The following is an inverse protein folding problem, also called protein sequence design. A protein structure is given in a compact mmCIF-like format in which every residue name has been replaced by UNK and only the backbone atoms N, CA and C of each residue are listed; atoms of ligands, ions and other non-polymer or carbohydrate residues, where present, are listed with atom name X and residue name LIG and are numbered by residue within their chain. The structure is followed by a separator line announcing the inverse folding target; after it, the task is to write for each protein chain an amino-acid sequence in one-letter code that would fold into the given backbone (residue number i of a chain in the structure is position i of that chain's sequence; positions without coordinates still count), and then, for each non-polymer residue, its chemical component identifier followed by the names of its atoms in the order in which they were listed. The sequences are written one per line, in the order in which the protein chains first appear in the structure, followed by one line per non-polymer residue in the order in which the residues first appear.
data_IF_504286028944
#
_entry.id   IF_504286028944
#
_cell.length_a   1.000
_cell.length_b   1.000
_cell.length_c   1.000
_cell.angle_alpha   90.00
_cell.angle_beta   90.00
_cell.angle_gamma   90.00
#
_symmetry.space_group_name_H-M   'P 1'
#
loop_
_entity.id
_entity.type
_entity.pdbx_description
1 polymer ?
#
# COMPACT_ATOMS: atom_id res chain seq x y z
N UNK A 1 -1.92 9.22 17.35
CA UNK A 1 -1.25 8.66 18.35
C UNK A 1 -0.38 9.52 19.64
N UNK A 2 -0.54 8.89 20.28
CA UNK A 2 -0.76 9.19 21.52
C UNK A 2 0.46 9.53 22.73
N UNK A 3 1.50 10.56 22.74
CA UNK A 3 2.48 10.74 23.44
C UNK A 3 2.36 10.95 25.51
N UNK A 4 2.89 9.93 25.87
CA UNK A 4 2.84 9.65 27.47
C UNK A 4 3.01 10.58 27.84
N UNK A 5 4.09 11.88 27.57
CA UNK A 5 4.45 13.16 28.27
C UNK A 5 3.58 14.33 27.99
N UNK A 6 3.44 14.10 26.61
CA UNK A 6 2.44 15.60 25.92
C UNK A 6 1.36 15.23 25.47
N UNK A 7 0.78 14.08 26.09
CA UNK A 7 -0.77 13.60 25.93
C UNK A 7 -1.41 13.19 24.07
N UNK A 8 -0.70 14.37 23.22
CA UNK A 8 -1.35 13.97 21.97
C UNK A 8 -0.44 14.63 21.21
N UNK A 9 0.36 13.72 19.76
CA UNK A 9 1.47 14.14 18.70
C UNK A 9 0.38 14.19 17.72
N UNK A 10 0.33 15.57 17.05
CA UNK A 10 -0.06 16.01 15.84
C UNK A 10 1.33 15.20 14.37
N UNK A 11 0.73 14.33 13.72
CA UNK A 11 1.71 14.48 12.78
C UNK A 11 1.07 14.71 11.30
N UNK A 12 1.41 15.81 10.81
CA UNK A 12 1.03 16.35 9.63
C UNK A 12 0.56 15.32 8.49
N UNK A 13 1.69 14.27 8.36
CA UNK A 13 1.70 13.31 7.34
C UNK A 13 0.43 12.55 6.99
N UNK A 14 0.24 12.24 8.83
CA UNK A 14 -1.13 11.12 9.15
C UNK A 14 -2.72 11.77 8.27
N UNK A 15 -2.59 13.25 8.26
CA UNK A 15 -3.82 13.78 8.43
C UNK A 15 -4.01 13.83 7.32
N UNK A 16 -3.41 13.43 5.67
CA UNK A 16 -3.99 13.51 4.57
C UNK A 16 -4.40 12.37 4.38
N UNK A 17 -4.34 10.91 5.03
CA UNK A 17 -4.84 9.90 4.92
C UNK A 17 -6.23 9.85 5.16
N UNK A 18 -6.23 10.54 6.49
CA UNK A 18 -7.71 10.84 7.19
C UNK A 18 -8.48 11.66 6.72
N UNK A 19 -7.99 12.25 5.84
CA UNK A 19 -8.75 13.39 5.06
C UNK A 19 -10.01 13.02 3.70
N UNK A 20 -9.75 11.58 3.24
CA UNK A 20 -10.49 11.23 3.14
C UNK A 20 -11.65 11.48 3.29
N UNK A 21 -11.84 11.45 4.94
CA UNK A 21 -13.12 11.71 5.19
C UNK A 21 -13.60 12.62 6.19
N UNK A 22 -12.83 13.96 5.10
CA UNK A 22 -13.24 15.67 5.77
C UNK A 22 -13.39 15.66 7.58
N UNK A 23 -12.26 16.55 7.97
CA UNK A 23 -12.47 16.66 9.25
C UNK A 23 -12.56 16.19 10.27
N UNK A 24 -13.82 15.73 9.97
CA UNK A 24 -14.40 15.58 11.29
C UNK A 24 -14.13 14.57 12.46
N UNK A 25 -13.75 13.19 11.51
CA UNK A 25 -13.53 11.97 12.34
C UNK A 25 -12.00 12.51 12.80
N UNK A 26 -11.26 12.92 11.78
CA UNK A 26 -9.89 13.28 12.52
C UNK A 26 -9.45 14.02 14.15
N UNK A 27 -10.45 15.35 13.95
CA UNK A 27 -11.02 15.92 14.91
C UNK A 27 -11.45 15.06 16.35
N UNK A 28 -12.28 14.73 15.94
CA UNK A 28 -13.17 13.39 17.08
C UNK A 28 -11.68 12.29 17.94
N UNK A 29 -10.79 12.03 17.09
CA UNK A 29 -10.02 11.50 17.18
C UNK A 29 -8.91 12.28 18.29
N UNK A 30 -8.58 13.17 17.78
CA UNK A 30 -7.83 13.84 18.69
C UNK A 30 -8.23 14.42 19.84
N UNK A 31 -9.88 14.04 20.14
CA UNK A 31 -10.55 14.85 21.24
C UNK A 31 -10.78 13.41 21.98
N UNK A 32 -10.13 12.23 21.80
CA UNK A 32 -10.30 11.43 22.97
C UNK A 32 -8.91 11.53 24.19
N UNK A 33 -9.51 12.34 24.89
CA UNK A 33 -8.68 11.48 26.39
C UNK A 33 -8.53 10.17 26.24
N UNK A 34 -7.71 9.09 25.97
CA UNK A 34 -7.95 8.18 26.54
C UNK A 34 -7.41 7.86 27.81
N UNK A 35 -8.18 7.83 28.99
CA UNK A 35 -7.47 6.89 30.32
C UNK A 35 -6.82 5.70 29.85
N UNK A 36 -5.92 5.83 30.20
CA UNK A 36 -4.83 4.84 30.02
C UNK A 36 -5.76 3.37 30.94
N UNK A 37 -6.23 2.46 30.40
CA UNK A 37 -6.79 1.62 31.17
C UNK A 37 -5.49 0.61 31.71
N UNK A 38 -5.26 0.28 33.64
CA UNK A 38 -4.47 -0.31 33.84
C UNK A 38 -4.29 -1.96 33.22
N UNK A 39 -5.19 -2.21 32.64
CA UNK A 39 -5.44 -3.32 31.94
C UNK A 39 -4.52 -3.91 30.89
N UNK A 40 -3.74 -2.64 29.79
CA UNK A 40 -2.89 -2.53 28.96
C UNK A 40 -2.15 -3.07 29.04
N UNK A 41 -2.06 -4.31 27.95
CA UNK A 41 -0.41 -4.97 28.07
C UNK A 41 0.51 -3.57 27.71
N UNK A 42 1.82 -3.64 27.20
CA UNK A 42 2.97 -3.09 26.38
C UNK A 42 3.54 -4.18 25.97
N UNK A 43 4.33 -2.84 24.57
CA UNK A 43 4.95 -3.94 23.90
C UNK A 43 6.17 -2.67 24.00
N UNK A 44 7.75 -3.79 23.98
CA UNK A 44 8.61 -3.02 23.92
C UNK A 44 9.39 -3.07 22.85
N UNK A 45 9.19 -3.80 22.03
CA UNK A 45 9.78 -4.09 21.06
C UNK A 45 9.56 -2.71 19.88
N UNK A 46 10.81 -2.12 19.64
CA UNK A 46 10.69 -0.87 19.04
C UNK A 46 9.58 -1.08 17.21
N UNK A 47 8.65 -0.49 17.19
CA UNK A 47 7.52 -0.70 16.02
C UNK A 47 7.87 0.10 15.02
N UNK A 48 7.80 0.20 13.65
CA UNK A 48 7.65 1.34 12.63
C UNK A 48 6.11 1.12 12.63
N UNK A 49 5.12 2.45 12.39
CA UNK A 49 3.50 2.93 12.45
C UNK A 49 3.62 2.25 10.62
N UNK A 50 3.36 1.54 10.38
CA UNK A 50 2.59 1.30 8.68
C UNK A 50 1.46 0.71 8.60
N UNK A 51 0.67 1.46 9.48
CA UNK A 51 -0.87 1.36 9.82
C UNK A 51 -1.31 2.26 8.72
N UNK A 52 -1.63 1.94 7.19
CA UNK A 52 -2.08 3.06 6.50
C UNK A 52 -2.46 2.25 5.33
N UNK A 53 -3.15 2.55 3.99
CA UNK A 53 -3.82 1.82 3.44
C UNK A 53 -3.26 0.52 2.61
N UNK A 54 -3.38 -0.59 3.59
CA UNK A 54 -3.39 -1.77 2.54
C UNK A 54 -4.44 -2.36 2.01
N UNK A 55 -5.29 -1.92 2.10
CA UNK A 55 -6.86 -3.01 1.52
C UNK A 55 -6.95 -2.23 0.28
N UNK A 56 -6.57 -1.46 -0.23
CA UNK A 56 -6.67 -0.61 -1.86
C UNK A 56 -5.19 -1.11 -2.73
N UNK A 57 -4.89 -1.98 -3.54
CA UNK A 57 -3.86 -1.69 -4.46
C UNK A 57 -3.09 -0.42 -4.80
N UNK A 58 -3.77 0.29 -5.46
CA UNK A 58 -3.55 1.68 -6.09
C UNK A 58 -2.66 2.28 -4.26
N UNK A 59 -3.29 2.67 -3.57
CA UNK A 59 -2.87 3.15 -2.62
C UNK A 59 -1.77 2.64 -1.32
N UNK A 60 -1.76 0.88 -1.69
CA UNK A 60 -0.60 0.93 -1.44
C UNK A 60 0.31 0.70 -2.08
N UNK A 61 0.55 0.56 -3.28
CA UNK A 61 1.36 0.44 -3.94
C UNK A 61 2.49 2.14 -4.05
N UNK A 62 0.99 2.95 -3.99
CA UNK A 62 1.34 4.61 -4.56
C UNK A 62 1.77 5.06 -3.15
N UNK A 63 0.81 5.16 -2.12
CA UNK A 63 0.92 5.93 -1.15
C UNK A 63 1.56 5.29 0.05
N UNK A 64 1.44 4.12 0.31
CA UNK A 64 2.25 3.22 1.31
C UNK A 64 2.96 3.01 1.52
N UNK A 65 3.49 1.65 0.42
CA UNK A 65 4.65 1.08 -0.11
C UNK A 65 5.99 1.90 0.14
N UNK A 66 6.23 3.27 -0.19
CA UNK A 66 7.13 4.08 -0.21
C UNK A 66 7.84 4.48 1.26
N UNK A 67 6.70 4.52 2.29
CA UNK A 67 7.62 4.42 4.28
C UNK A 67 8.38 3.27 4.09
N UNK A 68 8.57 2.05 3.90
CA UNK A 68 9.48 1.29 3.64
C UNK A 68 10.94 1.92 3.36
N UNK A 69 11.44 3.00 2.87
CA UNK A 69 12.54 3.63 3.07
C UNK A 69 12.83 3.85 4.24
N UNK A 70 11.96 4.85 5.23
CA UNK A 70 12.16 4.91 6.31
C UNK A 70 12.34 3.45 7.24
N UNK A 71 11.43 2.56 7.12
CA UNK A 71 11.57 1.47 7.96
C UNK A 71 13.01 0.91 7.56
N UNK A 72 13.41 0.75 6.04
CA UNK A 72 14.52 -0.24 6.17
C UNK A 72 16.03 0.95 6.66
N UNK A 73 15.86 2.34 6.74
CA UNK A 73 16.80 3.26 7.42
C UNK A 73 16.92 2.73 9.00
N UNK A 74 15.45 3.00 9.46
CA UNK A 74 14.79 2.33 10.85
C UNK A 74 15.78 1.33 11.47
N UNK A 75 15.29 0.13 10.40
CA UNK A 75 16.42 -1.80 10.61
C UNK A 75 18.08 -1.04 10.76
N UNK A 76 18.58 -0.15 10.23
CA UNK A 76 20.21 -0.59 10.18
C UNK A 76 20.13 0.31 11.81
N UNK A 77 19.56 0.91 12.42
CA UNK A 77 19.80 1.53 14.06
C UNK A 77 19.14 0.49 14.71
N UNK A 78 18.28 0.23 14.33
CA UNK A 78 17.53 -0.86 15.59
C UNK A 78 17.12 -2.30 15.11
N UNK A 79 18.11 -3.10 14.64
CA UNK A 79 17.50 -4.39 13.78
C UNK A 79 16.63 -5.31 14.22
N UNK A 80 16.12 -4.96 15.44
CA UNK A 80 14.52 -5.21 16.13
C UNK A 80 12.95 -5.17 15.81
N UNK A 81 13.67 -3.80 15.05
CA UNK A 81 12.35 -3.01 14.69
C UNK A 81 11.21 -3.61 13.62
N UNK A 82 10.21 -3.94 14.20
CA UNK A 82 9.00 -4.59 13.35
C UNK A 82 8.02 -3.58 12.73
N UNK A 83 7.41 -4.21 11.56
CA UNK A 83 6.49 -3.32 11.13
C UNK A 83 5.07 -2.93 11.78
N UNK A 84 4.52 -2.38 12.12
CA UNK A 84 3.27 -2.35 13.40
C UNK A 84 2.29 -1.80 11.64
N UNK A 85 1.39 -3.02 11.81
CA UNK A 85 0.26 -2.95 10.83
C UNK A 85 -1.14 -3.96 11.02
N UNK A 86 -2.10 -3.25 10.05
CA UNK A 86 -3.69 -4.11 10.42
C UNK A 86 -3.88 -4.75 9.66
N UNK A 87 -4.66 -5.91 10.28
CA UNK A 87 -5.23 -6.87 9.35
C UNK A 87 -6.05 -6.50 8.65
N UNK A 88 -6.30 -6.75 7.40
CA UNK A 88 -7.29 -6.65 6.46
C UNK A 88 -8.26 -6.41 7.03
N UNK A 89 -9.46 -5.45 6.65
CA UNK A 89 -11.01 -5.23 7.33
C UNK A 89 -11.94 -6.61 7.44
N UNK A 90 -12.19 -7.12 8.37
CA UNK A 90 -12.72 -8.32 8.59
C UNK A 90 -12.05 -9.88 8.36
N UNK A 91 -10.68 -9.56 8.42
CA UNK A 91 -9.97 -10.90 8.36
C UNK A 91 -8.66 -10.32 9.01
N UNK A 92 -8.01 -11.78 10.00
CA UNK A 92 -7.64 -11.97 10.62
C UNK A 92 -5.96 -11.74 9.92
N UNK A 93 -5.62 -11.54 8.24
CA UNK A 93 -4.49 -11.45 8.32
C UNK A 93 -4.02 -9.95 6.89
N UNK A 94 -3.51 -10.05 6.27
CA UNK A 94 -2.84 -8.71 5.07
C UNK A 94 -3.44 -9.75 4.06
N UNK A 95 -3.96 -8.67 2.52
CA UNK A 95 -4.24 -9.44 1.73
C UNK A 95 -2.95 -10.07 1.31
N UNK A 96 -3.53 -11.12 -0.38
CA UNK A 96 -2.02 -11.59 -0.66
C UNK A 96 -1.72 -10.98 -1.19
N UNK A 97 -1.92 -9.65 -1.83
CA UNK A 97 -0.53 -8.87 -2.47
C UNK A 97 0.34 -8.21 -1.60
N UNK A 98 -0.34 -7.94 -0.51
CA UNK A 98 0.29 -6.97 0.13
C UNK A 98 2.00 -7.97 1.08
N UNK A 99 1.14 -9.27 1.47
CA UNK A 99 2.07 -10.47 2.08
C UNK A 99 3.18 -10.50 0.86
N UNK A 100 3.10 -10.72 -0.61
CA UNK A 100 3.33 -10.94 -2.03
C UNK A 100 4.81 -10.00 -2.18
N UNK A 101 4.27 -8.54 -2.28
CA UNK A 101 4.94 -7.73 -1.87
C UNK A 101 6.23 -7.44 -0.83
N UNK A 102 5.57 -7.43 0.51
CA UNK A 102 6.98 -7.61 1.20
C UNK A 102 7.17 -8.67 1.38
N UNK A 103 7.37 -9.80 1.11
CA UNK A 103 8.20 -10.52 0.72
C UNK A 103 9.54 -10.65 -0.56
N UNK A 104 8.81 -10.13 -1.38
CA UNK A 104 9.69 -9.73 -2.47
C UNK A 104 10.66 -8.34 -2.15
N UNK A 105 10.30 -8.21 -1.18
CA UNK A 105 11.38 -6.97 -0.29
C UNK A 105 11.94 -7.66 0.68
N UNK A 106 11.91 -8.61 1.21
CA UNK A 106 12.84 -9.68 2.07
C UNK A 106 12.07 -9.06 3.56
N UNK A 107 10.76 -8.51 3.89
CA UNK A 107 10.59 -8.72 4.47
C UNK A 107 9.29 -9.94 5.16
N UNK A 108 9.74 -10.50 6.16
CA UNK A 108 8.60 -11.68 6.42
C UNK A 108 7.56 -11.31 7.24
N UNK A 109 7.19 -12.68 7.99
CA UNK A 109 5.83 -12.83 8.61
C UNK A 109 6.31 -12.34 10.07
N UNK A 110 7.87 -12.92 10.96
CA UNK A 110 8.58 -12.49 11.70
C UNK A 110 8.86 -10.75 11.71
N UNK A 111 8.60 -10.32 10.87
CA UNK A 111 9.10 -8.66 10.70
C UNK A 111 8.04 -7.96 10.66
N UNK A 112 6.53 -8.54 11.27
CA UNK A 112 5.48 -7.71 11.23
C UNK A 112 4.85 -7.99 12.34
N UNK A 113 4.35 -7.20 12.88
CA UNK A 113 3.30 -6.65 14.42
C UNK A 113 1.76 -6.48 14.25
N UNK A 114 1.10 -7.02 14.22
CA UNK A 114 -0.74 -6.77 13.97
C UNK A 114 -0.81 -5.60 14.97
N UNK A 115 -1.39 -4.23 14.87
CA UNK A 115 -2.11 -3.51 15.67
C UNK A 115 -2.88 -3.70 16.70
N UNK A 116 -3.30 -4.00 17.83
CA UNK A 116 -3.78 -4.45 18.91
C UNK A 116 -4.11 -2.97 19.54
N UNK A 117 -5.56 -3.06 19.91
CA UNK A 117 -6.20 -1.92 20.56
C UNK A 117 -5.79 -1.72 21.91
N UNK A 118 -6.04 -2.73 22.77
CA UNK A 118 -5.56 -3.14 24.52
C UNK A 118 -3.96 -3.26 24.50
N UNK A 119 -2.61 -2.57 23.66
CA UNK A 119 -1.38 -2.70 23.73
C UNK A 119 -1.00 -1.30 23.66
N UNK A 120 -0.04 -0.80 24.81
CA UNK A 120 0.81 0.31 24.75
C UNK A 120 2.13 -0.02 23.70
N UNK A 121 2.05 0.38 22.50
CA UNK A 121 3.37 0.48 21.98
C UNK A 121 4.59 1.60 22.70
N UNK A 122 5.65 1.22 22.74
CA UNK A 122 6.66 1.62 23.85
C UNK A 122 7.22 2.60 23.14
N UNK A 123 7.74 2.30 21.88
CA UNK A 123 8.43 2.68 21.34
C UNK A 123 8.23 2.70 19.22
N UNK A 124 7.69 3.83 19.15
CA UNK A 124 7.31 3.76 17.92
C UNK A 124 8.09 5.43 16.90
N UNK A 125 8.71 4.54 15.61
CA UNK A 125 8.90 4.75 14.83
C UNK A 125 7.78 5.63 13.67
N UNK A 126 7.53 6.30 13.21
CA UNK A 126 6.78 6.93 12.21
C UNK A 126 7.54 7.39 11.05
N UNK A 127 7.21 7.45 9.97
CA UNK A 127 7.65 8.02 8.39
C UNK A 127 7.32 9.37 8.29
N UNK A 128 7.48 9.92 7.32
CA UNK A 128 7.07 10.86 6.72
C UNK A 128 6.77 10.30 4.97
N UNK A 129 4.93 11.07 4.86
CA UNK A 129 4.90 10.55 3.32
C UNK A 129 5.75 10.78 1.99
N UNK A 130 6.64 10.01 1.13
CA UNK A 130 7.42 10.46 0.14
C UNK A 130 6.46 10.75 -0.99
N UNK A 131 5.50 10.44 -1.08
CA UNK A 131 4.44 10.49 -2.15
C UNK A 131 3.52 11.82 -2.47
N UNK A 132 3.06 12.55 -1.19
CA UNK A 132 2.29 12.93 -0.89
C UNK A 132 3.11 14.49 0.11
N UNK A 133 3.69 15.52 -0.21
CA UNK A 133 3.76 16.07 0.65
C UNK A 133 2.66 17.67 0.46
N UNK A 134 2.26 18.01 2.07
CA UNK A 134 1.35 18.74 2.12
C UNK A 134 0.16 18.71 1.37
N UNK A 135 -0.35 20.30 0.33
CA UNK A 135 -1.30 20.12 -0.61
C UNK A 135 -0.69 19.58 -1.71
N UNK A 136 0.61 19.35 -1.86
CA UNK A 136 1.49 19.78 -2.88
C UNK A 136 1.26 19.09 -4.46
N UNK A 137 0.95 19.26 -5.41
CA UNK A 137 1.20 18.86 -6.63
C UNK A 137 2.34 18.59 -7.20
N UNK A 138 3.52 18.60 -5.82
CA UNK A 138 5.04 17.66 -5.99
C UNK A 138 4.85 16.95 -6.63
N UNK A 139 6.26 15.79 -7.91
CA UNK A 139 5.85 15.02 -7.40
C UNK A 139 6.35 14.03 -6.61
N UNK A 140 6.66 12.28 -6.71
CA UNK A 140 7.10 11.81 -5.84
C UNK A 140 8.44 12.36 -5.18
N UNK A 141 8.93 12.43 -3.65
CA UNK A 141 10.30 12.34 -3.76
C UNK A 141 10.91 10.93 -4.25
N UNK A 142 12.19 11.44 -4.50
CA UNK A 142 13.51 10.23 -5.09
C UNK A 142 13.37 8.70 -4.48
N UNK A 143 13.31 9.30 -2.85
CA UNK A 143 13.62 7.81 -2.28
C UNK A 143 11.87 6.46 -2.50
N UNK A 144 10.66 7.19 -2.97
CA UNK A 144 9.79 6.47 -3.77
C UNK A 144 10.55 5.32 -4.91
N UNK A 145 11.04 6.18 -5.33
CA UNK A 145 11.99 5.23 -6.29
C UNK A 145 12.96 4.08 -6.01
N UNK A 146 13.39 4.50 -5.26
CA UNK A 146 14.26 3.39 -4.44
C UNK A 146 14.01 2.13 -3.80
N UNK A 147 12.52 2.37 -3.11
CA UNK A 147 11.70 1.11 -2.88
C UNK A 147 11.06 0.83 -3.56
N UNK A 148 10.18 1.30 -5.13
CA UNK A 148 10.26 0.60 -6.47
C UNK A 148 11.42 -0.10 -7.08
N UNK A 149 13.06 0.16 -7.05
CA UNK A 149 13.65 -0.31 -7.56
C UNK A 149 14.19 -1.53 -7.08
N UNK A 150 13.96 -2.09 -5.46
CA UNK A 150 14.15 -2.92 -5.29
C UNK A 150 13.41 -3.80 -5.54
N UNK A 151 11.98 -3.73 -5.84
CA UNK A 151 11.06 -4.47 -6.70
C UNK A 151 11.70 -5.33 -7.83
N UNK A 152 12.18 -4.37 -8.68
CA UNK A 152 12.63 -4.79 -10.05
C UNK A 152 13.46 -5.61 -10.28
N UNK A 153 13.99 -6.01 -11.50
CA UNK A 153 14.85 -6.86 -11.43
C UNK A 153 14.74 -7.54 -12.83
N UNK A 154 15.96 -8.16 -13.61
CA UNK A 154 15.85 -8.56 -14.92
C UNK A 154 14.81 -9.67 -15.29
N UNK A 155 13.32 -9.02 -15.61
CA UNK A 155 12.49 -9.76 -16.62
C UNK A 155 12.30 -9.49 -17.54
N UNK A 156 11.88 -10.83 -18.36
CA UNK A 156 11.27 -10.72 -19.59
C UNK A 156 10.23 -10.49 -20.02
N UNK A 157 9.53 -9.88 -20.51
CA UNK A 157 8.01 -9.66 -20.69
C UNK A 157 7.61 -8.98 -22.00
N UNK A 158 6.74 -8.86 -22.22
CA UNK A 158 5.96 -8.44 -23.29
C UNK A 158 6.60 -6.49 -23.41
N UNK A 159 6.79 -6.09 -24.46
CA UNK A 159 7.11 -4.92 -24.87
C UNK A 159 5.71 -4.02 -24.78
N UNK A 160 4.70 -4.36 -25.31
CA UNK A 160 3.54 -3.31 -25.51
C UNK A 160 2.58 -4.18 -24.30
N UNK A 161 2.05 -3.60 -23.74
CA UNK A 161 1.09 -4.48 -22.62
C UNK A 161 -0.33 -3.78 -22.67
N UNK A 162 -1.40 -4.19 -23.14
CA UNK A 162 -3.27 -4.00 -22.64
C UNK A 162 -3.81 -4.22 -21.65
N UNK A 163 -3.68 -3.53 -20.43
CA UNK A 163 -4.59 -4.02 -19.60
C UNK A 163 -5.75 -4.37 -19.61
N UNK A 164 -6.50 -5.23 -19.38
CA UNK A 164 -7.60 -5.23 -19.65
C UNK A 164 -8.20 -5.47 -18.47
N UNK A 165 -9.71 -4.82 -18.73
CA UNK A 165 -10.74 -5.03 -17.60
C UNK A 165 -11.82 -5.92 -17.89
N UNK A 166 -11.93 -6.34 -18.59
CA UNK A 166 -13.62 -7.56 -19.62
C UNK A 166 -13.55 -8.52 -18.50
N UNK A 167 -12.87 -9.24 -17.93
CA UNK A 167 -12.79 -10.12 -16.67
C UNK A 167 -13.29 -9.64 -15.34
N UNK A 168 -13.33 -8.33 -14.80
CA UNK A 168 -13.81 -7.90 -13.99
C UNK A 168 -14.78 -8.50 -13.22
N UNK A 169 -15.70 -9.41 -13.89
CA UNK A 169 -16.88 -10.26 -13.13
C UNK A 169 -16.01 -10.91 -11.90
N UNK A 170 -15.06 -10.90 -12.11
CA UNK A 170 -14.64 -12.09 -11.14
C UNK A 170 -14.01 -11.18 -9.41
N UNK A 171 -15.05 -11.10 -9.38
CA UNK A 171 -15.10 -10.14 -7.78
C UNK A 171 -14.88 -10.62 -6.00
N UNK A 172 -15.22 -11.98 -6.76
CA UNK A 172 -14.29 -13.13 -5.61
C UNK A 172 -12.95 -13.40 -5.46
N UNK A 173 -11.96 -12.75 -6.11
CA UNK A 173 -10.92 -12.90 -5.90
C UNK A 173 -10.17 -11.95 -4.40
N UNK A 174 -9.77 -12.93 -3.82
CA UNK A 174 -9.31 -12.59 -2.52
C UNK A 174 -8.43 -11.22 -2.51
N UNK A 175 -7.42 -11.20 -3.84
CA UNK A 175 -6.29 -10.45 -3.97
C UNK A 175 -6.55 -9.32 -4.61
N UNK A 176 -7.67 -9.10 -4.91
CA UNK A 176 -7.66 -7.85 -5.64
C UNK A 176 -7.94 -6.89 -4.51
N UNK A 177 -8.03 -6.75 -3.17
CA UNK A 177 -8.32 -5.51 -2.43
C UNK A 177 -9.58 -5.18 -2.29
N UNK A 178 -10.06 -3.84 -1.78
CA UNK A 178 -10.98 -3.42 -1.58
C UNK A 178 -11.07 -2.23 -2.93
N UNK A 179 -12.67 -1.47 -3.22
CA UNK A 179 -12.61 -0.52 -4.04
C UNK A 179 -12.64 -1.21 -5.60
N UNK A 180 -12.64 -2.55 -5.69
CA UNK A 180 -12.75 -2.87 -7.17
C UNK A 180 -14.55 -2.73 -7.40
N UNK A 181 -14.37 -1.60 -8.39
CA UNK A 181 -15.77 -1.12 -9.18
C UNK A 181 -15.83 -1.46 -10.34
N UNK A 182 -17.37 -1.67 -10.62
CA UNK A 182 -18.14 -1.57 -11.85
C UNK A 182 -17.92 -0.79 -12.96
N UNK A 183 -17.84 0.68 -12.10
CA UNK A 183 -17.98 1.73 -12.62
C UNK A 183 -16.82 2.10 -13.54
N UNK A 184 -15.98 1.72 -13.76
CA UNK A 184 -14.97 2.08 -14.64
C UNK A 184 -14.58 0.72 -16.23
N UNK A 185 -16.31 0.27 -16.10
CA UNK A 185 -15.61 -0.66 -17.28
C UNK A 185 -15.59 0.14 -18.53
N UNK A 186 -15.18 -0.60 -19.63
CA UNK A 186 -15.23 -0.45 -20.95
C UNK A 186 -16.43 -1.19 -21.76
N UNK A 187 -17.46 -0.31 -22.57
CA UNK A 187 -18.56 -1.15 -22.64
C UNK A 187 -18.16 -1.93 -24.14
N UNK A 188 -17.61 -1.46 -24.55
CA UNK A 188 -16.74 -2.61 -26.19
C UNK A 188 -15.46 -2.88 -25.43
N UNK A 189 -14.66 -2.79 -24.54
CA UNK A 189 -13.58 -3.41 -24.25
C UNK A 189 -12.73 -4.68 -25.62
N UNK A 190 -13.89 -5.37 -25.72
CA UNK A 190 -13.53 -6.63 -27.07
C UNK A 190 -13.15 -5.94 -28.39
N UNK A 191 -13.35 -4.95 -28.66
CA UNK A 191 -13.26 -4.10 -30.07
C UNK A 191 -11.61 -3.51 -30.02
N UNK A 192 -11.86 -3.14 -28.28
CA UNK A 192 -10.50 -1.89 -27.77
C UNK A 192 -9.26 -3.04 -27.85
N UNK A 193 -9.40 -4.24 -27.37
CA UNK A 193 -8.40 -5.14 -26.89
C UNK A 193 -8.02 -5.60 -28.58
N UNK A 194 -8.94 -5.81 -29.42
CA UNK A 194 -8.38 -6.11 -30.97
C UNK A 194 -7.54 -5.63 -31.83
N UNK A 195 -8.02 -4.05 -31.18
CA UNK A 195 -7.21 -3.04 -31.96
C UNK A 195 -5.84 -2.68 -31.49
N UNK A 196 -6.04 -2.98 -29.80
CA UNK A 196 -4.12 -2.79 -29.05
C UNK A 196 -3.78 -4.52 -29.80
N UNK A 197 -3.91 -5.36 -30.25
CA UNK A 197 -3.44 -6.49 -30.64
C UNK A 197 -3.10 -6.70 -31.92
N UNK A 198 -3.79 -5.28 -32.68
CA UNK A 198 -3.24 -5.16 -34.14
C UNK A 198 -1.71 -4.15 -34.18
N UNK A 199 -1.75 -3.73 -33.31
CA UNK A 199 -0.84 -2.86 -33.14
C UNK A 199 0.65 -3.74 -32.05
N UNK A 200 0.22 -4.85 -31.83
CA UNK A 200 1.16 -5.89 -31.33
C UNK A 200 1.32 -5.83 -29.86
N UNK A 201 0.16 -5.17 -28.81
CA UNK A 201 -0.33 -5.16 -27.76
C UNK A 201 -0.25 -6.72 -27.29
N UNK A 202 0.12 -7.30 -26.13
CA UNK A 202 -0.48 -8.33 -25.18
C UNK A 202 -1.41 -8.35 -24.63
N UNK A 203 -2.24 -8.56 -24.54
CA UNK A 203 -3.42 -8.37 -23.56
C UNK A 203 -3.27 -9.32 -21.71
N UNK A 204 -3.41 -8.32 -21.22
CA UNK A 204 -3.19 -8.82 -19.57
C UNK A 204 -4.24 -8.82 -19.16
N UNK A 205 -4.50 -9.76 -18.00
CA UNK A 205 -5.76 -9.41 -16.64
C UNK A 205 -4.77 -9.45 -15.71
N UNK A 206 -4.55 -8.57 -14.39
CA UNK A 206 -3.87 -8.13 -13.44
C UNK A 206 -4.05 -9.09 -12.43
N UNK A 207 -5.76 -9.06 -12.09
CA UNK A 207 -6.28 -9.60 -11.94
C UNK A 207 -5.52 -11.28 -11.03
N UNK A 208 -5.25 -11.93 -11.74
CA UNK A 208 -4.88 -13.23 -12.00
C UNK A 208 -3.27 -13.31 -11.81
N UNK A 209 -2.83 -12.46 -11.80
CA UNK A 209 -1.20 -12.45 -11.87
C UNK A 209 -1.03 -11.83 -10.17
N UNK A 210 0.25 -12.66 -10.09
CA UNK A 210 1.11 -12.61 -8.52
C UNK A 210 1.83 -11.23 -8.40
N UNK A 211 1.74 -10.62 -7.46
CA UNK A 211 3.03 -9.28 -7.69
C UNK A 211 4.39 -9.71 -8.29
N UNK A 212 5.14 -10.70 -8.16
CA UNK A 212 6.14 -10.97 -8.96
C UNK A 212 5.93 -11.24 -10.25
N UNK A 213 4.33 -11.72 -10.64
CA UNK A 213 4.89 -11.50 -12.33
C UNK A 213 4.05 -10.34 -13.04
N UNK A 214 3.16 -9.85 -11.97
CA UNK A 214 2.91 -7.58 -12.14
C UNK A 214 4.27 -7.41 -12.60
N UNK A 215 5.30 -7.22 -11.54
CA UNK A 215 6.56 -6.54 -11.48
C UNK A 215 7.42 -7.00 -12.68
N UNK A 216 7.42 -8.26 -13.60
CA UNK A 216 8.00 -8.85 -14.26
C UNK A 216 7.36 -7.89 -15.44
N UNK A 217 6.30 -8.50 -15.84
CA UNK A 217 5.65 -7.41 -16.90
C UNK A 217 5.88 -5.59 -17.39
N UNK A 218 5.62 -5.07 -15.71
CA UNK A 218 5.55 -3.89 -16.05
C UNK A 218 7.10 -3.04 -16.00
N UNK A 219 8.17 -3.89 -15.70
CA UNK A 219 9.26 -3.95 -15.56
C UNK A 219 9.92 -4.12 -17.32
N UNK A 220 9.42 -4.53 -17.87
CA UNK A 220 9.43 -5.09 -19.03
C UNK A 220 9.18 -3.86 -20.32
N UNK A 221 7.65 -3.78 -19.89
CA UNK A 221 7.16 -3.19 -20.57
C UNK A 221 7.62 -1.52 -21.25
N UNK A 222 7.45 -0.96 -22.46
CA UNK A 222 7.42 0.21 -22.85
C UNK A 222 6.42 1.00 -22.87
N UNK A 223 5.33 0.18 -23.24
CA UNK A 223 4.26 1.04 -23.51
C UNK A 223 3.27 0.09 -23.33
N UNK A 224 2.34 0.35 -22.06
CA UNK A 224 1.25 0.42 -21.28
C UNK A 224 0.08 1.00 -21.43
N UNK A 225 -0.86 0.62 -22.73
CA UNK A 225 -2.15 1.25 -22.47
C UNK A 225 -3.92 0.34 -21.07
N UNK A 226 -4.72 1.19 -21.47
CA UNK A 226 -5.71 -0.01 -20.62
C UNK A 226 -6.61 0.96 -20.14
N UNK A 227 -7.78 0.36 -19.60
CA UNK A 227 -8.77 1.93 -18.59
C UNK A 227 -7.92 2.24 -17.82
N UNK A 228 -8.44 3.42 -17.41
CA UNK A 228 -7.75 3.60 -15.66
C UNK A 228 -8.31 2.72 -14.58
N UNK A 229 -7.34 2.78 -13.72
CA UNK A 229 -7.75 1.86 -12.61
C UNK A 229 -6.53 1.12 -11.70
N UNK A 230 -6.70 0.07 -10.82
CA UNK A 230 -6.02 -0.07 -9.94
C UNK A 230 -4.35 -0.91 -10.60
N UNK A 231 -4.92 -1.33 -12.08
CA UNK A 231 -3.95 -2.46 -12.88
C UNK A 231 -3.25 -1.43 -13.85
N UNK A 232 -3.63 -0.07 -13.66
CA UNK A 232 -2.08 0.27 -14.18
C UNK A 232 -1.31 1.40 -13.46
N UNK A 233 -1.50 0.70 -12.15
CA UNK A 233 -0.50 1.28 -11.37
C UNK A 233 1.18 0.90 -10.63
#
# INVERSE_FOLDING_TARGET
MYSHQDKKLRLPTIERFMSLGRGTVYEEWMRYDMELCSSWSCCDIPVFYFVYNTANYFHFIYDTLPYLYTYFEGKKIHPDLKLLMSPAEGKDDLYPFVWETLELLGITRDDVIFLKQDVIYNYVLVGSSLTHGGLSTKPPHRFTFDIINRLTGDYKGPERVYISRRTWTHNKLDNIGTNYTERRRCMNEDQVAQIFSLYGFEEVFCENLTMKEKIGIFSSAKYVAGPIGGGMS
#
